data_IF_652219538929
#
_entry.id   IF_652219538929
#
_cell.length_a   1.000
_cell.length_b   1.000
_cell.length_c   1.000
_cell.angle_alpha   90.00
_cell.angle_beta   90.00
_cell.angle_gamma   90.00
#
_symmetry.space_group_name_H-M   'P 1'
#
loop_
_entity.id
_entity.type
_entity.pdbx_description
1 polymer ?
#
# COMPACT_ATOMS: atom_id res chain seq x y z
N UNK A 1 5.79 -18.43 -10.48
CA UNK A 1 6.68 -17.73 -9.37
C UNK A 1 6.19 -16.98 -8.78
N UNK A 2 5.08 -17.31 -8.04
CA UNK A 2 3.89 -16.33 -6.90
C UNK A 2 4.89 -16.06 -5.62
N UNK A 3 3.84 -14.67 -5.58
CA UNK A 3 4.18 -13.70 -4.24
C UNK A 3 5.30 -12.27 -4.06
N UNK A 4 5.14 -11.95 -5.46
CA UNK A 4 5.05 -10.53 -4.94
C UNK A 4 4.00 -9.75 -4.37
N UNK A 5 4.30 -9.66 -3.12
CA UNK A 5 3.08 -9.12 -2.22
C UNK A 5 2.25 -8.21 -2.63
N UNK A 6 1.29 -7.85 -3.44
CA UNK A 6 0.40 -6.71 -3.87
C UNK A 6 -0.03 -6.24 -2.43
N UNK A 7 -0.09 -4.68 -2.59
CA UNK A 7 -1.03 -4.61 -1.29
C UNK A 7 -1.72 -4.01 -1.26
N UNK A 8 -2.95 -4.37 -1.25
CA UNK A 8 -4.63 -4.43 -1.63
C UNK A 8 -4.94 -3.60 -0.38
N UNK A 9 -5.77 -2.89 -1.17
CA UNK A 9 -5.95 -1.66 -0.13
C UNK A 9 -7.72 -0.43 -0.67
N UNK A 10 -8.16 -0.20 -0.04
CA UNK A 10 -9.30 0.21 -0.18
C UNK A 10 -9.44 1.74 0.38
N UNK A 11 -9.22 2.18 -0.72
CA UNK A 11 -9.29 3.94 -0.69
C UNK A 11 -9.21 4.89 -1.79
N UNK A 12 -9.38 6.11 -1.57
CA UNK A 12 -9.52 7.26 -2.39
C UNK A 12 -8.37 7.12 -3.47
N UNK A 13 -7.70 6.99 -4.75
CA UNK A 13 -7.02 7.01 -5.75
C UNK A 13 -5.88 8.26 -4.70
N UNK A 14 -6.78 9.54 -4.37
CA UNK A 14 -6.07 10.86 -3.90
C UNK A 14 -4.85 10.38 -2.50
N UNK A 15 -5.78 9.73 -2.10
CA UNK A 15 -4.82 8.84 -0.40
C UNK A 15 -3.92 8.48 -0.90
N UNK A 16 -4.39 7.48 -2.17
CA UNK A 16 -2.67 6.40 -2.28
C UNK A 16 -2.05 7.48 -3.33
N UNK A 17 -2.52 8.27 -3.72
CA UNK A 17 -0.96 9.32 -4.32
C UNK A 17 -1.09 10.29 -3.54
N UNK A 18 -1.05 11.04 -2.24
CA UNK A 18 -0.65 11.49 -1.23
C UNK A 18 0.37 10.78 -0.39
N UNK A 19 0.33 9.09 -0.02
CA UNK A 19 1.05 8.92 0.45
C UNK A 19 2.00 8.31 -0.29
N UNK A 20 1.81 7.86 -1.59
CA UNK A 20 3.05 7.73 -2.64
C UNK A 20 4.22 8.99 -2.53
N UNK A 21 3.51 10.02 -2.39
CA UNK A 21 4.18 11.32 -2.72
C UNK A 21 5.13 11.54 -1.33
N UNK A 22 4.85 11.15 -0.73
CA UNK A 22 5.43 11.05 1.03
C UNK A 22 6.54 10.17 0.81
N UNK A 23 6.31 8.67 0.46
CA UNK A 23 7.51 7.68 0.03
C UNK A 23 8.29 8.09 -1.07
N UNK A 24 7.65 8.82 -2.40
CA UNK A 24 8.85 8.46 -3.55
C UNK A 24 9.52 9.81 -3.36
N UNK A 25 8.73 10.94 -2.46
CA UNK A 25 9.36 12.14 -2.77
C UNK A 25 8.64 12.99 -4.13
N UNK A 26 9.80 13.53 -5.34
CA UNK A 26 9.43 13.68 -6.30
C UNK A 26 9.13 12.04 -7.62
N UNK A 27 8.01 12.36 -7.89
CA UNK A 27 7.78 11.39 -8.78
C UNK A 27 7.18 11.77 -10.68
N UNK A 28 7.24 11.05 -11.46
CA UNK A 28 6.46 11.59 -12.17
C UNK A 28 5.52 10.23 -12.63
N UNK A 29 4.10 10.33 -12.85
CA UNK A 29 2.95 9.59 -13.33
C UNK A 29 2.76 9.46 -14.67
N UNK A 30 2.68 8.32 -14.98
CA UNK A 30 1.61 7.76 -16.19
C UNK A 30 0.85 6.82 -15.96
N UNK A 31 -0.25 6.98 -16.88
CA UNK A 31 -1.16 5.83 -16.88
C UNK A 31 -0.65 5.10 -18.58
N UNK A 32 -1.27 3.94 -17.68
CA UNK A 32 -0.92 2.90 -18.83
C UNK A 32 -2.40 2.10 -19.33
N UNK A 33 -2.17 1.95 -20.72
CA UNK A 33 -3.24 1.55 -21.75
C UNK A 33 -4.53 0.88 -21.09
N UNK A 34 -3.61 -0.30 -20.04
CA UNK A 34 -4.54 -1.45 -19.08
C UNK A 34 -5.28 -0.57 -17.70
N UNK A 35 -5.16 0.72 -17.98
CA UNK A 35 -5.88 1.69 -16.52
C UNK A 35 -4.63 1.20 -14.90
N UNK A 36 -3.76 0.68 -15.46
CA UNK A 36 -2.71 0.56 -14.26
C UNK A 36 -1.91 2.14 -14.36
N UNK A 37 -1.65 3.00 -13.24
CA UNK A 37 -1.40 4.10 -12.78
C UNK A 37 0.04 3.60 -12.45
N UNK A 38 1.45 4.22 -13.59
CA UNK A 38 2.67 4.49 -12.59
C UNK A 38 3.12 5.46 -11.96
N UNK A 39 3.65 5.53 -10.70
CA UNK A 39 4.54 5.95 -10.19
C UNK A 39 5.82 5.67 -10.38
N UNK A 40 6.98 6.89 -10.64
CA UNK A 40 8.36 6.46 -11.25
C UNK A 40 8.69 8.08 -10.39
N UNK A 41 10.21 6.91 -8.84
CA UNK A 41 10.37 7.63 -8.71
C UNK A 41 11.74 8.58 -9.10
N UNK A 42 12.42 9.86 -8.95
CA UNK A 42 13.59 10.80 -9.82
C UNK A 42 14.42 10.21 -9.20
N UNK A 43 15.40 9.18 -10.19
CA UNK A 43 16.42 8.86 -9.02
C UNK A 43 17.34 7.79 -11.13
N UNK A 44 18.46 8.15 -10.74
CA UNK A 44 19.49 7.80 -12.29
C UNK A 44 19.99 6.61 -12.41
N UNK A 45 20.01 5.63 -11.54
CA UNK A 45 20.24 4.55 -11.33
C UNK A 45 19.42 3.27 -11.54
N UNK A 46 18.53 3.28 -10.48
CA UNK A 46 17.35 2.58 -10.32
C UNK A 46 16.74 3.26 -9.36
N UNK A 47 15.57 3.88 -10.57
CA UNK A 47 14.17 4.37 -10.23
C UNK A 47 13.22 3.47 -9.39
N UNK A 48 12.59 3.95 -8.41
CA UNK A 48 11.39 3.24 -7.69
C UNK A 48 10.56 3.21 -8.29
N UNK A 49 9.67 2.33 -8.56
CA UNK A 49 8.23 2.17 -9.30
C UNK A 49 7.46 1.60 -7.93
N UNK A 50 6.25 2.22 -8.25
CA UNK A 50 5.05 2.18 -7.31
C UNK A 50 3.86 2.22 -8.58
N UNK A 51 3.30 0.75 -9.11
CA UNK A 51 1.84 0.48 -9.70
C UNK A 51 1.23 0.18 -9.26
N UNK A 52 -0.12 0.99 -9.50
CA UNK A 52 -1.58 0.91 -8.66
C UNK A 52 -2.34 0.65 -9.75
N UNK A 53 -3.24 -0.49 -9.36
CA UNK A 53 -4.43 -1.14 -9.93
C UNK A 53 -5.68 -1.24 -9.62
N UNK A 54 -6.53 -0.87 -10.30
CA UNK A 54 -7.98 -0.45 -9.85
C UNK A 54 -8.29 -2.57 -9.57
N UNK A 55 -9.03 -2.60 -8.69
CA UNK A 55 -9.37 -4.22 -8.79
C UNK A 55 -10.52 -4.28 -8.25
N UNK A 56 -11.27 -3.22 -8.44
CA UNK A 56 -12.81 -2.91 -7.91
C UNK A 56 -13.27 -1.60 -7.53
N UNK A 57 -14.62 -1.46 -7.50
CA UNK A 57 -14.86 0.14 -6.30
C UNK A 57 -13.89 0.79 -5.35
N UNK A 58 -13.81 1.62 -4.99
CA UNK A 58 -12.29 2.15 -4.23
C UNK A 58 -11.32 1.28 -3.66
N UNK A 59 -10.93 -0.40 -4.95
CA UNK A 59 -10.37 -1.18 -4.05
C UNK A 59 -8.89 -0.98 -5.32
N UNK A 60 -7.71 -0.97 -4.44
CA UNK A 60 -6.71 -1.12 -5.41
C UNK A 60 -5.56 -1.48 -4.96
N UNK A 61 -4.69 -2.31 -5.79
CA UNK A 61 -3.92 -3.63 -5.51
C UNK A 61 -2.50 -2.49 -6.17
N UNK A 62 -1.22 -2.75 -5.10
CA UNK A 62 -0.12 -1.73 -5.29
C UNK A 62 0.72 -2.41 -5.16
N UNK A 63 1.96 -2.34 -6.34
CA UNK A 63 2.91 -3.21 -5.98
C UNK A 63 4.04 -2.14 -5.99
N UNK A 64 5.15 -2.76 -5.83
CA UNK A 64 6.23 -1.77 -5.62
C UNK A 64 7.47 -2.69 -6.21
N UNK A 65 8.27 -1.69 -7.34
CA UNK A 65 9.64 -2.07 -7.71
C UNK A 65 10.16 -1.60 -8.15
N UNK A 66 11.54 -1.77 -8.90
CA UNK A 66 13.11 -1.20 -9.30
C UNK A 66 13.29 -1.27 -10.54
N UNK A 67 13.25 -0.17 -11.52
CA UNK A 67 13.80 -0.51 -13.01
C UNK A 67 15.18 -0.38 -12.61
N UNK A 68 16.20 -1.31 -12.68
CA UNK A 68 17.24 -1.51 -12.94
C UNK A 68 17.93 -1.71 -14.04
N UNK A 69 18.83 -0.29 -14.46
CA UNK A 69 19.20 -0.16 -15.74
C UNK A 69 20.26 -0.99 -15.78
N UNK A 70 21.09 -1.85 -14.68
CA UNK A 70 22.01 -2.30 -15.09
C UNK A 70 22.09 -3.84 -15.59
N UNK A 71 22.01 -4.11 -16.69
CA UNK A 71 22.72 -5.87 -16.71
C UNK A 71 23.27 -6.41 -15.70
N UNK A 72 22.91 -7.48 -15.01
CA UNK A 72 23.49 -8.55 -14.72
C UNK A 72 23.65 -7.92 -13.37
N UNK A 73 22.91 -6.65 -12.40
CA UNK A 73 22.67 -5.98 -11.33
C UNK A 73 22.73 -7.29 -10.17
N UNK A 74 24.46 -7.25 -9.48
CA UNK A 74 24.83 -8.10 -8.38
C UNK A 74 23.78 -7.96 -7.02
N UNK A 75 23.24 -6.92 -6.72
CA UNK A 75 22.58 -6.12 -5.75
C UNK A 75 20.76 -6.45 -5.94
N UNK A 76 20.40 -7.60 -6.84
CA UNK A 76 19.35 -7.87 -7.16
C UNK A 76 18.28 -8.00 -5.84
N UNK A 77 18.73 -8.92 -5.00
CA UNK A 77 17.86 -9.32 -3.66
C UNK A 77 17.84 -8.05 -2.48
N UNK A 78 18.96 -7.53 -3.01
CA UNK A 78 18.78 -6.05 -1.98
C UNK A 78 17.86 -4.88 -2.51
N UNK A 79 17.28 -5.24 -3.91
CA UNK A 79 16.38 -4.45 -4.26
C UNK A 79 14.78 -4.58 -3.66
N UNK A 80 14.77 -6.15 -3.89
CA UNK A 80 13.32 -7.03 -3.21
C UNK A 80 13.21 -6.56 -2.36
N UNK A 81 14.58 -6.52 -1.23
CA UNK A 81 14.17 -6.13 0.22
C UNK A 81 13.61 -4.51 0.37
N UNK A 82 14.10 -4.16 -0.73
CA UNK A 82 13.94 -2.41 -0.44
C UNK A 82 12.34 -2.36 -1.18
N UNK A 83 11.82 -3.02 -2.09
CA UNK A 83 10.71 -2.78 -2.74
C UNK A 83 9.87 -3.31 -1.25
N UNK A 84 10.15 -3.79 -0.63
CA UNK A 84 9.15 -4.92 0.14
C UNK A 84 9.40 -3.95 1.39
N UNK A 85 10.80 -3.32 2.05
CA UNK A 85 10.41 -2.31 2.82
C UNK A 85 9.52 -0.73 2.23
N UNK A 86 9.53 -0.56 1.11
CA UNK A 86 8.86 0.27 0.77
C UNK A 86 7.40 0.19 0.62
N UNK A 87 6.75 -0.72 0.37
CA UNK A 87 5.37 -1.35 0.00
C UNK A 87 5.12 -1.44 1.77
N UNK A 88 5.81 -1.80 2.77
CA UNK A 88 5.44 -1.55 4.40
C UNK A 88 5.57 -0.33 4.85
N UNK A 89 5.85 0.72 4.54
CA UNK A 89 6.39 1.89 4.40
C UNK A 89 4.97 2.66 3.81
N UNK A 90 4.39 2.35 2.84
CA UNK A 90 3.62 2.49 2.00
C UNK A 90 2.06 2.07 2.83
N UNK A 91 1.82 1.19 3.28
CA UNK A 91 0.92 1.09 4.34
C UNK A 91 0.72 1.34 5.34
N UNK A 92 2.06 1.66 6.04
CA UNK A 92 2.13 2.40 7.39
C UNK A 92 1.90 3.87 7.09
N UNK A 93 2.60 4.14 5.77
CA UNK A 93 1.45 5.85 5.67
C UNK A 93 -0.15 5.91 5.09
N UNK A 94 -0.44 5.27 4.65
CA UNK A 94 -1.70 4.95 4.54
C UNK A 94 -2.99 4.65 5.75
N UNK A 95 -2.36 3.90 6.27
CA UNK A 95 -3.02 3.69 8.15
C UNK A 95 -3.09 4.80 8.44
N UNK A 96 -1.69 5.66 8.72
CA UNK A 96 -2.05 6.95 9.24
C UNK A 96 -2.35 8.27 8.35
N UNK A 97 -2.44 8.49 6.99
CA UNK A 97 -3.85 9.17 6.65
C UNK A 97 -5.03 9.15 6.59
N UNK A 98 -5.46 7.73 6.93
CA UNK A 98 -6.84 7.21 7.66
C UNK A 98 -6.80 7.61 8.87
N UNK A 99 -6.00 7.36 9.54
CA UNK A 99 -6.20 7.57 11.35
C UNK A 99 -6.50 8.83 11.36
N UNK A 100 -5.59 9.88 10.66
CA UNK A 100 -5.50 11.81 10.44
C UNK A 100 -6.61 12.08 9.89
N UNK A 101 -7.00 11.36 9.15
CA UNK A 101 -8.87 11.82 8.01
C UNK A 101 -10.03 11.52 9.10
N UNK A 102 -9.71 9.89 9.82
CA UNK A 102 -11.10 9.80 10.95
C UNK A 102 -10.51 10.96 11.76
N UNK A 103 -9.54 11.16 12.05
CA UNK A 103 -9.42 12.65 13.53
C UNK A 103 -10.41 13.32 13.09
N UNK A 104 -10.09 13.90 11.43
CA UNK A 104 -10.03 15.12 10.80
C UNK A 104 -11.87 14.56 10.91
N UNK A 105 -12.68 13.87 10.34
CA UNK A 105 -13.77 13.35 10.44
C UNK A 105 -14.40 12.65 11.49
N UNK A 106 -14.89 13.52 12.51
CA UNK A 106 -15.36 12.85 13.87
C UNK A 106 -16.96 12.59 13.08
N UNK A 107 -17.36 12.64 11.92
CA UNK A 107 -18.53 12.63 11.30
C UNK A 107 -18.74 11.58 9.73
N UNK A 108 -18.70 9.61 10.71
CA UNK A 108 -19.31 8.89 9.88
C UNK A 108 -18.77 8.30 8.41
N UNK A 109 -17.55 7.59 8.63
CA UNK A 109 -17.25 6.19 7.89
C UNK A 109 -17.46 5.23 8.68
N UNK A 110 -18.27 3.91 8.31
CA UNK A 110 -18.26 2.99 8.93
C UNK A 110 -16.61 2.31 8.57
N UNK A 111 -15.64 2.14 9.03
CA UNK A 111 -14.64 1.07 8.46
C UNK A 111 -15.14 -0.30 9.21
N UNK A 112 -15.20 -0.94 8.04
CA UNK A 112 -15.80 -2.31 8.41
C UNK A 112 -13.95 -2.83 8.18
N UNK A 113 -13.49 -2.71 9.47
CA UNK A 113 -12.22 -3.86 9.69
C UNK A 113 -13.56 -5.01 10.08
N UNK A 114 -13.19 -6.02 9.86
CA UNK A 114 -13.53 -6.85 10.38
C UNK A 114 -13.05 -7.66 12.34
N UNK A 115 -13.48 -6.15 12.79
CA UNK A 115 -13.43 -5.82 14.12
C UNK A 115 -14.50 -7.12 15.07
N UNK A 116 -13.58 -8.07 14.94
CA UNK A 116 -14.29 -9.24 16.02
C UNK A 116 -14.77 -8.22 17.08
N UNK A 117 -16.28 -8.36 17.13
CA UNK A 117 -17.08 -7.90 18.91
C UNK A 117 -16.04 -8.10 19.86
N UNK A 118 -15.46 -7.27 20.72
CA UNK A 118 -14.92 -8.13 21.79
C UNK A 118 -15.78 -8.47 23.11
N UNK A 119 -17.34 -8.34 22.68
CA UNK A 119 -17.88 -9.11 23.28
C UNK A 119 -18.51 -10.38 22.99
N UNK A 120 -18.07 -10.76 21.90
CA UNK A 120 -18.22 -11.90 21.27
C UNK A 120 -16.76 -13.36 21.61
N UNK A 121 -15.61 -12.07 21.88
CA UNK A 121 -14.97 -12.47 22.57
C UNK A 121 -14.77 -12.91 24.30
N UNK A 122 -15.10 -12.46 24.89
CA UNK A 122 -15.64 -12.66 26.16
C UNK A 122 -16.54 -13.08 26.81
N UNK A 123 -17.36 -13.45 25.57
CA UNK A 123 -18.33 -14.69 25.85
C UNK A 123 -17.77 -15.77 25.54
N UNK A 124 -17.03 -15.97 24.72
CA UNK A 124 -16.42 -17.13 23.87
C UNK A 124 -14.87 -17.53 25.15
N UNK A 125 -14.73 -16.84 25.95
CA UNK A 125 -13.66 -17.54 26.95
C UNK A 125 -14.30 -17.66 28.36
N UNK A 126 -15.66 -17.19 28.56
CA UNK A 126 -16.61 -17.63 29.64
C UNK A 126 -16.81 -19.20 30.02
N UNK A 127 -17.03 -19.24 28.23
CA UNK A 127 -17.53 -20.85 28.31
C UNK A 127 -16.61 -21.84 28.44
N UNK A 128 -15.32 -21.46 28.41
CA UNK A 128 -14.05 -22.36 28.63
C UNK A 128 -14.02 -22.21 29.82
N UNK A 129 -13.83 -21.92 30.98
CA UNK A 129 -14.41 -21.84 31.86
C UNK A 129 -14.72 -22.62 33.03
N UNK A 130 -15.68 -22.75 32.54
CA UNK A 130 -16.58 -24.23 33.11
C UNK A 130 -15.81 -25.69 32.90
#
# INVERSE_FOLDING_TARGET
MESSKDLVVESTLELISNAIRKILGNYSQNMEANGEIIFTGIREVCPPIIKVRSIGEGKYAIISTSKCSVKDCSYWERCVKLDAERLEALRKELLKLADEKAKKQALKWPIETEGVDEKIIEKAYEKLRE
#
